data_IF_566513554300
#
_entry.id   IF_566513554300
#
_cell.length_a   1.000
_cell.length_b   1.000
_cell.length_c   1.000
_cell.angle_alpha   90.00
_cell.angle_beta   90.00
_cell.angle_gamma   90.00
#
_symmetry.space_group_name_H-M   'P 1'
#
loop_
_entity.id
_entity.type
_entity.pdbx_description
1 polymer ?
#
# COMPACT_ATOMS: atom_id res chain seq x y z
N UNK A 1 -1.96 17.25 4.08
CA UNK A 1 -2.42 16.76 4.54
C UNK A 1 -3.99 16.85 4.47
N UNK A 2 -5.01 16.54 3.37
CA UNK A 2 -6.27 16.75 3.22
C UNK A 2 -6.62 15.05 3.53
N UNK A 3 -6.94 14.80 4.74
CA UNK A 3 -8.36 13.68 5.08
C UNK A 3 -9.28 13.40 3.99
N UNK A 4 -9.89 12.21 3.62
CA UNK A 4 -10.73 12.23 2.88
C UNK A 4 -12.12 12.83 3.52
N UNK A 5 -12.86 13.40 2.61
CA UNK A 5 -14.32 14.07 3.16
C UNK A 5 -14.96 12.40 3.67
N UNK A 6 -16.06 13.34 5.19
CA UNK A 6 -16.65 12.18 5.98
C UNK A 6 -17.44 11.61 5.32
N UNK A 7 -18.21 12.17 3.92
CA UNK A 7 -19.03 10.78 3.00
C UNK A 7 -18.10 9.64 2.81
N UNK A 8 -16.59 9.63 1.99
CA UNK A 8 -15.76 8.91 1.65
C UNK A 8 -15.63 7.78 2.68
N UNK A 9 -15.29 8.78 4.01
CA UNK A 9 -14.87 7.56 5.18
C UNK A 9 -15.88 6.54 5.48
N UNK A 10 -17.15 6.71 5.09
CA UNK A 10 -18.14 6.06 5.05
C UNK A 10 -18.58 5.04 4.65
N UNK A 11 -18.39 5.61 2.81
CA UNK A 11 -18.27 4.76 2.40
C UNK A 11 -17.09 3.54 1.91
N UNK A 12 -15.71 4.06 2.22
CA UNK A 12 -14.55 2.98 2.23
C UNK A 12 -14.45 2.04 3.63
N UNK A 13 -15.50 2.33 4.73
CA UNK A 13 -15.75 1.88 5.68
C UNK A 13 -16.40 0.50 5.09
N UNK A 14 -17.82 0.88 4.53
CA UNK A 14 -18.62 -0.46 3.89
C UNK A 14 -17.68 -1.31 3.20
N UNK A 15 -17.48 -0.69 2.12
CA UNK A 15 -16.12 -1.51 0.64
C UNK A 15 -15.04 -2.24 1.76
N UNK A 16 -14.39 -1.65 2.90
CA UNK A 16 -13.96 -2.92 3.26
C UNK A 16 -14.72 -3.54 4.38
N UNK A 17 -15.85 -3.39 4.87
CA UNK A 17 -16.47 -4.47 5.68
C UNK A 17 -17.24 -5.85 4.72
N UNK A 18 -17.28 -5.37 3.76
CA UNK A 18 -17.67 -5.91 2.22
C UNK A 18 -16.37 -7.15 2.09
N UNK A 19 -15.30 -6.29 1.90
CA UNK A 19 -14.23 -7.21 1.08
C UNK A 19 -13.76 -8.68 2.92
N UNK A 20 -13.83 -7.78 3.99
CA UNK A 20 -13.41 -8.69 4.74
C UNK A 20 -14.58 -9.76 5.45
N UNK A 21 -15.56 -9.41 5.39
CA UNK A 21 -16.62 -10.30 5.73
C UNK A 21 -16.63 -11.27 4.26
N UNK A 22 -16.51 -11.26 2.87
CA UNK A 22 -15.95 -12.01 1.72
C UNK A 22 -15.18 -12.87 1.86
N UNK A 23 -13.96 -12.65 2.12
CA UNK A 23 -12.83 -13.17 2.42
C UNK A 23 -13.05 -14.20 4.15
N UNK A 24 -14.03 -13.60 4.82
CA UNK A 24 -14.23 -14.80 5.73
C UNK A 24 -14.69 -15.49 5.73
N UNK A 25 -15.95 -15.53 4.90
CA UNK A 25 -16.79 -16.45 4.39
C UNK A 25 -16.50 -17.28 3.36
N UNK A 26 -15.38 -17.00 2.56
CA UNK A 26 -14.75 -18.14 1.82
C UNK A 26 -13.42 -18.67 2.25
N UNK A 27 -12.82 -18.07 3.00
CA UNK A 27 -11.47 -18.88 3.78
C UNK A 27 -11.55 -18.71 5.51
N UNK A 28 -12.33 -18.26 5.77
CA UNK A 28 -12.29 -17.83 7.56
C UNK A 28 -11.78 -17.09 8.24
N UNK A 29 -11.54 -16.78 9.47
CA UNK A 29 -11.10 -15.88 10.00
C UNK A 29 -9.68 -15.89 9.41
N UNK A 30 -8.59 -16.83 8.66
CA UNK A 30 -7.39 -16.35 8.29
C UNK A 30 -7.80 -15.57 7.04
N UNK A 31 -8.38 -15.87 5.77
CA UNK A 31 -8.68 -15.04 5.27
C UNK A 31 -9.02 -13.52 5.30
N UNK A 32 -9.93 -13.20 6.29
CA UNK A 32 -9.78 -12.24 6.88
C UNK A 32 -8.61 -11.42 7.22
N UNK A 33 -7.95 -11.92 8.44
CA UNK A 33 -6.88 -11.71 8.84
C UNK A 33 -6.01 -11.32 7.84
N UNK A 34 -5.61 -12.43 6.79
CA UNK A 34 -4.74 -11.77 5.51
C UNK A 34 -4.70 -10.34 4.49
N UNK A 35 -6.40 -10.39 4.30
CA UNK A 35 -6.72 -9.43 3.62
C UNK A 35 -6.23 -7.88 4.19
N UNK A 36 -6.92 -8.31 5.52
CA UNK A 36 -6.53 -7.20 6.45
C UNK A 36 -4.78 -6.60 7.00
N UNK A 37 -3.83 -7.47 6.92
CA UNK A 37 -2.66 -7.43 6.84
C UNK A 37 -2.11 -6.98 5.35
N UNK A 38 -2.43 -7.15 4.43
CA UNK A 38 -2.13 -6.36 3.20
C UNK A 38 -2.58 -5.23 3.11
N UNK A 39 -4.34 -4.92 3.31
CA UNK A 39 -4.33 -3.67 3.19
C UNK A 39 -3.53 -2.48 4.19
N UNK A 40 -3.08 -3.22 5.31
CA UNK A 40 -2.47 -2.31 6.92
C UNK A 40 -1.32 -2.29 6.20
N UNK A 41 -0.30 -3.17 5.35
CA UNK A 41 1.03 -3.28 5.47
C UNK A 41 1.39 -2.94 4.22
N UNK A 42 0.96 -3.07 3.20
CA UNK A 42 0.95 -2.84 1.72
C UNK A 42 0.59 -1.89 0.74
N UNK A 43 -1.01 -1.74 1.10
CA UNK A 43 -1.64 -0.41 0.82
C UNK A 43 -1.17 0.70 1.62
N UNK A 44 -1.93 0.62 2.72
CA UNK A 44 -1.75 1.92 3.51
C UNK A 44 -0.15 2.53 3.14
N UNK A 45 0.96 2.32 3.98
CA UNK A 45 2.08 2.42 3.68
C UNK A 45 2.27 3.10 2.24
N UNK A 46 1.57 2.56 0.80
CA UNK A 46 2.07 3.24 -0.36
C UNK A 46 1.43 4.32 -1.04
N UNK A 47 0.43 4.30 -0.56
CA UNK A 47 -0.95 5.32 -0.40
C UNK A 47 -0.25 6.55 0.08
N UNK A 48 0.60 6.60 1.40
CA UNK A 48 0.92 7.68 1.72
C UNK A 48 2.38 7.95 1.37
N UNK A 49 3.17 6.86 0.55
CA UNK A 49 4.00 7.24 -0.48
C UNK A 49 3.72 7.89 -1.35
N UNK A 50 2.98 8.04 -1.91
CA UNK A 50 1.82 8.05 -3.64
C UNK A 50 1.16 9.47 -3.36
N UNK A 51 1.30 9.79 -1.73
CA UNK A 51 0.79 11.43 -1.33
C UNK A 51 1.67 12.38 -1.34
N UNK A 52 3.21 12.23 -1.92
CA UNK A 52 3.83 12.91 -2.68
C UNK A 52 3.63 13.53 -3.99
N UNK A 53 2.64 12.49 -4.77
CA UNK A 53 2.51 12.61 -6.07
C UNK A 53 1.24 13.43 -6.34
N UNK A 54 0.99 14.08 -7.56
CA UNK A 54 0.37 14.81 -7.94
C UNK A 54 -1.26 14.39 -8.34
N UNK A 55 -1.45 13.07 -7.73
CA UNK A 55 -2.80 12.53 -8.35
C UNK A 55 -3.66 12.58 -7.09
N UNK A 56 -5.00 11.78 -8.24
CA UNK A 56 -6.25 12.14 -7.78
C UNK A 56 -6.38 10.69 -6.85
N UNK A 57 -7.48 11.38 -5.46
CA UNK A 57 -7.45 10.49 -4.60
C UNK A 57 -7.62 8.91 -5.19
N UNK A 58 -8.62 8.58 -6.21
CA UNK A 58 -8.57 7.62 -6.92
C UNK A 58 -7.68 6.22 -7.24
N UNK A 59 -7.49 7.37 -7.95
CA UNK A 59 -5.47 7.21 -8.68
C UNK A 59 -5.12 6.40 -7.85
N UNK A 60 -4.81 7.61 -6.41
CA UNK A 60 -3.92 6.73 -5.63
C UNK A 60 -4.37 5.49 -4.83
N UNK A 61 -5.53 5.35 -4.40
CA UNK A 61 -5.99 3.86 -3.90
C UNK A 61 -5.55 3.00 -5.11
N UNK A 62 -5.75 3.15 -6.56
CA UNK A 62 -5.85 2.23 -7.32
C UNK A 62 -4.38 1.47 -7.31
N UNK A 63 -3.33 2.66 -7.63
CA UNK A 63 -1.95 2.43 -7.87
C UNK A 63 -1.31 2.31 -6.34
N UNK A 64 -1.83 2.52 -5.15
CA UNK A 64 -1.44 1.90 -4.11
C UNK A 64 -1.45 0.22 -3.97
N UNK A 65 -2.97 -0.15 -4.45
CA UNK A 65 -2.93 -1.67 -4.22
C UNK A 65 -2.04 -2.35 -4.90
N UNK A 66 -2.05 -2.01 -6.62
CA UNK A 66 -1.25 -2.18 -7.60
C UNK A 66 0.57 -2.65 -7.24
N UNK A 67 0.66 -1.32 -6.75
CA UNK A 67 2.41 -1.43 -6.24
C UNK A 67 2.33 -2.56 -4.88
N UNK A 68 1.68 -2.16 -4.28
CA UNK A 68 1.55 -3.12 -2.71
C UNK A 68 1.92 -4.03 -3.05
N UNK A 69 0.56 -4.99 -3.66
CA UNK A 69 -0.02 -6.13 -4.57
C UNK A 69 0.90 -6.75 -5.38
N UNK A 70 0.80 -6.18 -6.02
CA UNK A 70 1.96 -6.50 -7.77
C UNK A 70 2.94 -6.38 -8.09
N UNK A 71 3.64 -5.21 -7.64
CA UNK A 71 5.19 -5.05 -7.84
C UNK A 71 5.94 -4.96 -6.29
N UNK A 72 5.35 -4.78 -5.07
CA UNK A 72 6.06 -4.70 -4.12
C UNK A 72 6.80 -6.51 -4.10
N UNK A 73 5.67 -6.99 -3.67
CA UNK A 73 6.69 -8.89 -3.97
C UNK A 73 7.47 -9.03 -4.79
N UNK A 74 7.00 -8.61 -6.08
CA UNK A 74 8.22 -8.77 -7.64
C UNK A 74 9.53 -8.20 -6.36
N UNK A 75 9.64 -7.08 -6.24
CA UNK A 75 10.89 -6.27 -5.99
C UNK A 75 11.22 -6.99 -5.13
N UNK A 76 10.52 -7.44 -3.35
CA UNK A 76 11.00 -8.51 -2.68
C UNK A 76 11.89 -9.62 -3.30
N UNK A 77 10.94 -10.40 -4.30
CA UNK A 77 11.41 -12.23 -4.74
C UNK A 77 13.08 -11.72 -5.19
N UNK A 78 13.48 -10.63 -5.80
CA UNK A 78 15.13 -10.83 -6.52
C UNK A 78 15.77 -10.77 -5.67
N UNK A 79 16.12 -9.86 -4.46
CA UNK A 79 17.37 -9.78 -3.36
C UNK A 79 17.04 -10.64 -2.36
N UNK A 80 15.34 -11.32 -2.32
CA UNK A 80 15.30 -12.62 -1.59
C UNK A 80 16.12 -13.48 -1.92
N UNK A 81 16.27 -14.17 -3.56
CA UNK A 81 17.61 -15.07 -3.55
C UNK A 81 18.73 -14.91 -2.75
N UNK A 82 19.02 -14.23 -3.12
CA UNK A 82 20.83 -14.12 -1.99
C UNK A 82 20.40 -13.67 -0.64
N UNK A 83 19.59 -13.41 -0.36
CA UNK A 83 19.14 -12.75 1.63
C UNK A 83 18.20 -13.72 2.16
N UNK A 84 17.85 -13.69 3.65
CA UNK A 84 16.45 -14.13 3.53
C UNK A 84 15.74 -13.05 3.41
N UNK A 85 14.04 -13.58 3.03
CA UNK A 85 13.07 -13.33 2.90
C UNK A 85 12.56 -12.08 3.85
N UNK A 86 12.88 -12.29 5.08
CA UNK A 86 12.57 -11.13 6.45
C UNK A 86 13.09 -9.74 6.02
N UNK A 87 14.50 -9.97 5.31
CA UNK A 87 15.29 -8.82 5.03
C UNK A 87 15.17 -8.40 4.19
N UNK A 88 14.83 -8.92 3.06
CA UNK A 88 14.81 -8.30 2.04
C UNK A 88 13.31 -7.59 1.88
N UNK A 89 12.22 -8.09 2.25
CA UNK A 89 10.98 -7.46 2.56
C UNK A 89 11.14 -5.90 3.00
N UNK A 90 12.00 -5.84 4.38
CA UNK A 90 12.81 -4.45 5.24
C UNK A 90 13.90 -3.58 3.82
N UNK A 91 14.57 -4.37 3.13
CA UNK A 91 15.23 -3.38 2.58
C UNK A 91 14.45 -3.18 1.24
N UNK A 92 13.36 -3.81 1.19
CA UNK A 92 12.49 -3.20 -0.47
C UNK A 92 11.50 -1.76 0.34
N UNK A 93 11.17 -1.91 1.43
CA UNK A 93 10.34 -1.04 2.19
C UNK A 93 11.30 0.17 2.50
N UNK A 94 12.16 0.03 2.99
CA UNK A 94 12.91 0.67 3.10
C UNK A 94 13.47 1.84 1.85
N UNK A 95 14.08 1.04 0.54
CA UNK A 95 14.28 1.66 -0.98
C UNK A 95 13.18 2.40 -1.25
N UNK A 96 11.36 2.14 -1.08
CA UNK A 96 10.29 2.42 -1.66
C UNK A 96 10.37 3.47 -0.97
N UNK A 97 10.10 3.75 0.17
CA UNK A 97 10.17 5.24 1.12
C UNK A 97 11.19 6.30 0.90
N UNK A 98 12.78 5.67 0.81
CA UNK A 98 13.94 6.78 0.21
C UNK A 98 13.39 7.21 -0.96
N UNK A 99 12.89 6.42 -1.94
CA UNK A 99 12.79 6.92 -2.99
C UNK A 99 11.41 7.67 -3.42
N UNK A 100 10.21 7.74 -2.48
CA UNK A 100 9.30 8.46 -2.51
C UNK A 100 9.65 9.83 -1.48
N UNK A 101 10.47 9.96 -0.57
CA UNK A 101 11.36 10.94 -0.21
C UNK A 101 12.26 12.09 -0.99
N UNK A 102 12.97 11.13 -1.94
CA UNK A 102 13.79 11.66 -2.61
C UNK A 102 12.73 12.51 -3.83
N UNK A 103 12.05 11.58 -4.67
CA UNK A 103 10.83 12.18 -5.13
C UNK A 103 10.41 13.38 -4.90
N UNK A 104 9.90 13.67 -3.56
CA UNK A 104 9.39 14.83 -2.50
C UNK A 104 10.28 16.02 -3.02
N UNK A 105 11.64 15.56 -3.11
CA UNK A 105 12.94 16.78 -2.45
C UNK A 105 12.81 17.07 -3.70
N UNK A 106 13.48 16.16 -4.81
CA UNK A 106 13.47 16.92 -6.53
C UNK A 106 12.42 17.65 -6.58
N UNK A 107 11.07 17.11 -6.36
CA UNK A 107 9.85 18.38 -6.95
C UNK A 107 9.74 19.76 -6.11
N UNK A 108 10.19 19.96 -5.03
CA UNK A 108 9.64 20.48 -4.09
C UNK A 108 10.99 21.78 -4.78
N UNK A 109 12.47 21.48 -5.33
CA UNK A 109 13.15 22.33 -6.01
C UNK A 109 13.21 22.81 -7.25
N UNK A 110 12.15 22.03 -8.13
CA UNK A 110 11.65 22.66 -9.30
C UNK A 110 10.32 23.19 -9.37
N UNK A 111 9.41 23.85 -8.28
CA UNK A 111 8.94 24.44 -7.95
C UNK A 111 9.28 25.93 -6.90
#
# INVERSE_FOLDING_TARGET
MKLPKVENLGFIGIVVGVILAFFYFILGFSGMMAILSIMLLFIVPIYFILDNFDLGQDEKIVFSFFIGVGIFPSLVYWPATIISFRLSILITFIVLVVVGMLVRKFRKKKN
#
